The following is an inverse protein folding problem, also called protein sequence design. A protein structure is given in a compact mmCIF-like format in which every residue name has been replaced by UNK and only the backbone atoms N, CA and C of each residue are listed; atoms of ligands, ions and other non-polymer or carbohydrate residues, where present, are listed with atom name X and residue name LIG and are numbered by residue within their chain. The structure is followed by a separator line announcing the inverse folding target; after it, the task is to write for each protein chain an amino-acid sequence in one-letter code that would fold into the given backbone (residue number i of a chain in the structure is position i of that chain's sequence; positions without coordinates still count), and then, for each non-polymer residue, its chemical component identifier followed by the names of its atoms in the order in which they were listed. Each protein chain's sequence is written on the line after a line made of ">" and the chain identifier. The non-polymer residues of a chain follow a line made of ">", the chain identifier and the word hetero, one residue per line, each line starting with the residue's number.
data_IF_266689011221
#
_entry.id   IF_266689011221
#
_cell.length_a   1.000
_cell.length_b   1.000
_cell.length_c   1.000
_cell.angle_alpha   90.00
_cell.angle_beta   90.00
_cell.angle_gamma   90.00
#
_symmetry.space_group_name_H-M   'P 1'
#
loop_
_entity.id
_entity.type
_entity.pdbx_description
1 polymer ?
#
# COMPACT_ATOMS: atom_id res chain seq x y z
N UNK A 1 -28.27 -8.17 -9.82
CA UNK A 1 -27.45 -6.72 -8.74
C UNK A 1 -26.09 -7.58 -8.36
N UNK A 2 -26.76 -8.49 -7.28
CA UNK A 2 -25.43 -9.53 -6.69
C UNK A 2 -24.75 -10.08 -7.78
N UNK A 3 -24.70 -10.87 -8.55
CA UNK A 3 -23.73 -11.53 -9.32
C UNK A 3 -22.83 -10.62 -10.19
N UNK A 4 -23.27 -9.45 -10.09
CA UNK A 4 -22.53 -8.30 -10.52
C UNK A 4 -21.32 -8.01 -9.77
N UNK A 5 -21.59 -7.75 -8.57
CA UNK A 5 -20.66 -7.49 -7.06
C UNK A 5 -19.22 -8.92 -6.79
N UNK A 6 -20.55 -10.00 -7.16
CA UNK A 6 -19.09 -11.06 -7.03
C UNK A 6 -18.26 -11.11 -8.15
N UNK A 7 -18.51 -10.77 -9.75
CA UNK A 7 -17.85 -10.74 -10.57
C UNK A 7 -16.72 -9.86 -10.79
N UNK A 8 -17.23 -8.57 -10.18
CA UNK A 8 -16.37 -7.43 -9.80
C UNK A 8 -15.34 -8.01 -9.49
N UNK A 9 -15.61 -8.41 -8.05
CA UNK A 9 -14.62 -9.01 -6.94
C UNK A 9 -13.39 -10.35 -7.49
N UNK A 10 -14.41 -11.23 -8.53
CA UNK A 10 -13.50 -12.42 -8.80
C UNK A 10 -12.59 -11.72 -10.08
N UNK A 11 -12.98 -10.26 -10.56
CA UNK A 11 -12.03 -9.99 -11.31
C UNK A 11 -11.39 -9.62 -11.17
N UNK A 12 -11.07 -8.98 -9.63
CA UNK A 12 -10.28 -7.96 -8.97
C UNK A 12 -8.51 -8.73 -8.36
N UNK A 13 -9.60 -10.37 -7.69
CA UNK A 13 -8.89 -11.32 -7.69
C UNK A 13 -7.58 -11.99 -8.65
N UNK A 14 -8.36 -12.26 -9.38
CA UNK A 14 -7.48 -12.84 -10.82
C UNK A 14 -6.80 -11.80 -11.53
N UNK A 15 -6.84 -10.40 -11.66
CA UNK A 15 -6.25 -8.92 -12.37
C UNK A 15 -5.01 -9.20 -11.30
N UNK A 16 -5.06 -9.04 -9.99
CA UNK A 16 -4.16 -8.94 -8.92
C UNK A 16 -3.53 -10.31 -8.62
N UNK A 17 -3.41 -11.42 -8.91
CA UNK A 17 -2.96 -12.65 -9.39
C UNK A 17 -1.99 -13.20 -10.43
N UNK A 18 -2.95 -12.37 -11.54
CA UNK A 18 -1.61 -12.63 -12.99
C UNK A 18 -0.74 -11.37 -12.83
N UNK A 19 -0.79 -10.42 -12.76
CA UNK A 19 0.50 -9.79 -12.02
C UNK A 19 1.34 -9.95 -11.46
N UNK A 20 1.00 -10.69 -10.16
CA UNK A 20 1.92 -11.22 -9.47
C UNK A 20 3.11 -12.30 -10.00
N UNK A 21 1.73 -13.44 -11.01
CA UNK A 21 2.09 -14.45 -11.79
C UNK A 21 3.48 -14.13 -12.14
N UNK A 22 3.27 -12.90 -13.22
CA UNK A 22 3.73 -12.32 -14.57
C UNK A 22 5.31 -11.70 -13.77
N UNK A 23 5.46 -11.14 -12.87
CA UNK A 23 6.36 -10.19 -11.94
C UNK A 23 7.36 -11.28 -11.59
N UNK A 24 6.33 -12.84 -10.52
CA UNK A 24 7.37 -13.90 -10.46
C UNK A 24 8.43 -14.40 -11.60
N UNK A 25 7.44 -14.34 -12.68
CA UNK A 25 8.44 -15.01 -13.64
C UNK A 25 9.13 -14.31 -14.71
N UNK A 26 9.10 -12.71 -14.65
CA UNK A 26 9.85 -12.08 -15.83
C UNK A 26 10.80 -10.88 -15.13
N UNK A 27 10.25 -10.53 -14.10
CA UNK A 27 10.82 -9.64 -12.84
C UNK A 27 12.10 -9.71 -12.01
N UNK A 28 11.71 -10.57 -11.04
CA UNK A 28 12.13 -11.66 -10.07
C UNK A 28 13.89 -12.35 -10.50
N UNK A 29 14.84 -11.62 -10.50
CA UNK A 29 16.19 -12.81 -11.03
C UNK A 29 16.81 -12.88 -9.67
N UNK A 30 16.95 -11.95 -8.86
CA UNK A 30 17.83 -11.78 -8.00
C UNK A 30 17.28 -11.38 -6.61
N UNK A 31 17.59 -11.33 -4.94
CA UNK A 31 17.43 -10.46 -3.71
C UNK A 31 17.03 -8.88 -4.19
N UNK A 32 17.67 -8.14 -4.72
CA UNK A 32 17.79 -6.80 -4.98
C UNK A 32 16.63 -6.88 -5.77
N UNK A 33 16.03 -7.50 -6.86
CA UNK A 33 15.12 -7.41 -7.83
C UNK A 33 13.63 -7.49 -6.52
N UNK A 34 13.88 -8.54 -5.56
CA UNK A 34 12.70 -8.89 -5.19
C UNK A 34 12.16 -7.66 -4.03
N UNK A 35 13.44 -7.10 -3.15
CA UNK A 35 13.35 -6.40 -2.26
C UNK A 35 12.90 -4.81 -2.88
N UNK A 36 13.35 -4.16 -3.63
CA UNK A 36 13.96 -2.91 -4.15
C UNK A 36 13.66 -2.80 -5.53
N UNK A 37 13.21 -3.35 -6.29
CA UNK A 37 12.72 -3.78 -7.50
C UNK A 37 14.16 -3.15 -8.45
N UNK A 38 15.45 -3.34 -8.11
CA UNK A 38 16.52 -3.01 -8.49
C UNK A 38 16.98 -1.91 -8.55
N UNK A 39 16.35 -0.91 -7.62
CA UNK A 39 16.33 0.40 -7.89
C UNK A 39 15.37 1.23 -9.03
N UNK A 40 14.75 0.32 -9.45
CA UNK A 40 13.78 1.40 -11.15
C UNK A 40 12.74 1.71 -10.71
N UNK A 41 11.88 1.73 -9.40
CA UNK A 41 10.89 2.48 -9.37
C UNK A 41 10.85 3.86 -9.06
N UNK A 42 10.16 4.41 -10.10
CA UNK A 42 9.98 6.05 -10.14
C UNK A 42 9.42 6.62 -8.82
N UNK A 43 9.17 7.88 -8.53
CA UNK A 43 8.83 8.28 -7.61
C UNK A 43 7.58 8.41 -7.34
N UNK A 44 6.67 8.46 -8.67
CA UNK A 44 5.01 8.40 -8.29
C UNK A 44 5.06 6.86 -8.02
N UNK A 45 5.33 5.85 -8.64
CA UNK A 45 5.32 4.69 -8.80
C UNK A 45 5.56 4.07 -7.25
N UNK A 46 6.04 4.56 -6.33
CA UNK A 46 6.85 4.16 -5.90
C UNK A 46 5.52 4.84 -4.22
N UNK A 47 5.97 5.91 -4.21
CA UNK A 47 4.44 6.66 -3.48
C UNK A 47 2.86 6.52 -3.32
N UNK A 48 2.53 5.83 -4.96
CA UNK A 48 1.37 5.24 -4.74
C UNK A 48 1.25 3.46 -4.20
N UNK A 49 2.83 3.05 -4.21
CA UNK A 49 2.56 1.85 -3.58
C UNK A 49 2.28 1.75 -2.49
N UNK A 50 3.20 2.78 -1.45
CA UNK A 50 3.55 3.55 0.22
C UNK A 50 1.54 3.61 0.16
N UNK A 51 1.28 4.48 -0.53
CA UNK A 51 -0.07 4.80 -0.12
C UNK A 51 -1.46 3.98 -0.23
N UNK A 52 -0.93 2.79 -0.95
CA UNK A 52 -2.34 1.42 -1.23
C UNK A 52 -1.60 0.67 0.17
N UNK A 53 -0.26 0.61 0.88
CA UNK A 53 -0.33 -0.08 1.72
C UNK A 53 -0.53 0.46 3.01
N UNK A 54 -0.46 2.00 3.42
CA UNK A 54 -1.35 2.88 4.41
C UNK A 54 -2.67 2.45 4.19
N UNK A 55 -3.44 3.05 3.31
CA UNK A 55 -4.76 2.56 2.90
C UNK A 55 -5.44 1.62 3.06
N UNK A 56 -5.42 0.69 4.25
CA UNK A 56 -5.51 -0.81 4.84
C UNK A 56 -6.97 -0.81 4.88
N UNK A 57 -7.69 -2.02 5.42
CA UNK A 57 -8.87 -1.70 5.54
C UNK A 57 -8.85 -1.71 7.17
N UNK A 58 -8.12 -1.45 8.05
CA UNK A 58 -7.89 -0.62 9.48
C UNK A 58 -7.81 0.83 9.00
N UNK A 59 -7.39 1.49 8.32
CA UNK A 59 -7.81 2.93 8.02
C UNK A 59 -9.63 3.34 7.05
N UNK A 60 -9.68 2.14 6.34
CA UNK A 60 -11.14 2.50 5.99
C UNK A 60 -11.89 2.48 6.56
N UNK A 61 -11.83 0.97 7.27
CA UNK A 61 -13.26 0.26 8.34
C UNK A 61 -12.75 1.14 9.81
N UNK A 62 -11.79 0.37 10.20
CA UNK A 62 -11.35 0.63 11.85
C UNK A 62 -10.90 1.95 12.25
N UNK A 63 -10.50 2.69 11.05
CA UNK A 63 -10.34 4.32 11.92
C UNK A 63 -11.31 5.09 11.64
N UNK A 64 -12.42 4.80 10.88
CA UNK A 64 -13.76 5.20 10.68
C UNK A 64 -14.28 5.25 11.55
N UNK A 65 -14.40 3.77 11.88
CA UNK A 65 -15.17 3.60 13.46
C UNK A 65 -14.77 3.81 14.62
N UNK A 66 -13.54 4.21 14.32
CA UNK A 66 -13.01 5.26 15.97
C UNK A 66 -13.32 6.36 15.95
N UNK A 67 -13.44 6.95 14.47
CA UNK A 67 -13.58 8.27 14.88
C UNK A 67 -15.49 8.68 14.65
N UNK A 68 -16.31 7.69 14.24
CA UNK A 68 -17.51 7.51 14.54
C UNK A 68 -17.70 7.67 16.22
N UNK A 69 -16.77 6.66 16.89
CA UNK A 69 -16.96 6.73 18.56
C UNK A 69 -16.52 7.75 19.25
N UNK A 70 -15.47 8.24 18.48
CA UNK A 70 -14.53 9.00 19.58
C UNK A 70 -14.15 10.42 18.85
N UNK A 71 -14.85 11.13 17.23
CA UNK A 71 -14.51 12.08 16.85
C UNK A 71 -13.23 12.50 16.19
N UNK A 72 -12.89 13.45 16.14
CA UNK A 72 -11.96 14.16 15.33
C UNK A 72 -10.33 14.24 16.42
N UNK A 73 -10.23 12.90 17.44
CA UNK A 73 -9.47 12.44 18.17
C UNK A 73 -8.34 12.02 17.17
N UNK A 74 -9.36 11.29 16.37
CA UNK A 74 -8.85 9.45 15.75
C UNK A 74 -8.07 10.29 14.41
N UNK A 75 -8.43 11.33 14.34
CA UNK A 75 -7.18 12.07 12.90
C UNK A 75 -5.82 12.49 13.23
N UNK A 76 -5.97 12.31 14.82
CA UNK A 76 -4.42 12.13 15.74
C UNK A 76 -3.94 11.06 15.14
N UNK A 77 -4.14 9.85 15.37
CA UNK A 77 -3.42 8.79 14.61
C UNK A 77 -2.92 9.14 13.59
N UNK A 78 -3.58 9.17 12.16
CA UNK A 78 -3.30 9.63 10.89
C UNK A 78 -2.13 10.71 10.93
N UNK A 79 -2.79 12.01 11.33
CA UNK A 79 -1.23 12.83 11.38
C UNK A 79 0.05 12.38 12.11
N UNK A 80 0.04 11.56 13.08
CA UNK A 80 1.40 10.96 14.01
C UNK A 80 1.66 9.83 13.06
N UNK A 81 1.17 8.86 12.59
CA UNK A 81 1.67 8.06 11.61
C UNK A 81 2.38 8.73 10.17
N UNK A 82 1.44 9.30 9.67
CA UNK A 82 2.04 11.05 8.20
C UNK A 82 3.45 11.07 9.18
N UNK A 83 3.60 11.81 10.14
CA UNK A 83 4.86 12.57 10.48
C UNK A 83 5.64 11.36 11.20
N UNK A 84 5.33 10.39 11.82
CA UNK A 84 6.13 9.24 12.32
C UNK A 84 6.85 8.62 10.58
N UNK A 85 6.51 8.56 9.35
CA UNK A 85 6.79 8.22 8.08
C UNK A 85 7.33 8.77 7.44
N UNK A 86 6.97 10.31 7.39
CA UNK A 86 7.95 11.62 7.05
C UNK A 86 9.19 11.35 7.59
N UNK A 87 9.39 11.12 8.97
CA UNK A 87 10.72 11.73 9.59
C UNK A 87 11.24 10.10 9.26
N UNK A 88 10.49 9.08 9.05
CA UNK A 88 11.55 7.48 8.92
C UNK A 88 12.07 8.01 7.75
N UNK A 89 11.49 7.92 6.23
CA UNK A 89 11.94 8.05 5.33
C UNK A 89 12.58 9.37 4.86
N UNK A 90 12.81 10.34 5.50
CA UNK A 90 13.79 11.24 5.29
C UNK A 90 15.38 10.86 6.43
N UNK A 91 15.44 10.29 7.34
CA UNK A 91 16.34 9.85 7.58
C UNK A 91 17.12 8.95 7.09
N UNK A 92 15.68 7.49 6.79
CA UNK A 92 16.42 6.27 6.74
C UNK A 92 16.84 6.03 5.00
N UNK A 93 15.80 6.86 3.74
CA UNK A 93 15.35 6.40 2.28
C UNK A 93 16.79 7.05 2.09
N UNK A 94 17.50 7.92 2.05
CA UNK A 94 18.41 8.22 1.46
C UNK A 94 19.95 7.20 1.57
N UNK A 95 19.70 6.49 2.60
CA UNK A 95 20.49 5.43 2.98
C UNK A 95 20.30 3.69 2.38
N UNK A 96 19.05 3.64 2.60
CA UNK A 96 18.51 2.27 1.75
C UNK A 96 18.22 2.10 0.60
N UNK A 97 17.65 3.15 -0.07
CA UNK A 97 17.02 3.15 -1.32
C UNK A 97 18.31 4.14 -2.12
#
# INVERSE_FOLDING_TARGET
>A
MEMIYIFVLALYFITGTIIALISRRIGIKSTIDYYVAGYRLSGLLAAMTYAATTYSAFMMIGLVGFAYATGIGAFGFENLYLLTTTFLLAFFAPRVW
#
